data_IF_458613131716
#
_entry.id   IF_458613131716
#
_cell.length_a   1.000
_cell.length_b   1.000
_cell.length_c   1.000
_cell.angle_alpha   90.00
_cell.angle_beta   90.00
_cell.angle_gamma   90.00
#
_symmetry.space_group_name_H-M   'P 1'
#
loop_
_entity.id
_entity.type
_entity.pdbx_description
1 polymer ?
#
# COMPACT_ATOMS: atom_id res chain seq x y z
N UNK A 1 25.30 -29.02 -42.52
CA UNK A 1 24.39 -28.90 -42.78
C UNK A 1 24.42 -29.47 -44.36
N UNK A 2 24.71 -28.67 -45.63
CA UNK A 2 25.30 -29.59 -46.69
C UNK A 2 25.92 -30.46 -46.94
N UNK A 3 27.12 -30.61 -45.95
CA UNK A 3 28.02 -32.12 -45.89
C UNK A 3 27.31 -33.24 -45.50
N UNK A 4 26.06 -32.69 -44.44
CA UNK A 4 25.23 -34.17 -44.29
C UNK A 4 23.91 -34.54 -45.34
N UNK A 5 23.65 -33.46 -45.73
CA UNK A 5 23.06 -33.82 -47.39
C UNK A 5 23.64 -34.58 -48.48
N UNK A 6 24.82 -34.24 -48.81
CA UNK A 6 25.53 -34.81 -49.79
C UNK A 6 26.12 -36.18 -49.16
N UNK A 7 26.68 -36.74 -48.47
CA UNK A 7 26.68 -37.67 -47.19
C UNK A 7 25.56 -39.28 -47.10
N UNK A 8 24.52 -38.28 -47.39
CA UNK A 8 23.44 -39.34 -47.26
C UNK A 8 22.77 -39.78 -48.30
N UNK A 9 23.44 -39.47 -49.62
CA UNK A 9 22.62 -40.21 -50.68
C UNK A 9 23.93 -39.54 -52.24
N UNK A 10 24.69 -40.94 -52.97
CA UNK A 10 25.70 -39.96 -53.49
C UNK A 10 24.81 -39.74 -55.10
N UNK A 11 23.56 -39.95 -54.97
CA UNK A 11 22.64 -39.08 -56.17
C UNK A 11 22.32 -37.64 -55.67
N UNK A 12 22.65 -36.76 -54.69
CA UNK A 12 22.17 -35.59 -54.19
C UNK A 12 23.23 -34.57 -54.69
N UNK A 13 22.76 -34.42 -55.89
CA UNK A 13 23.56 -33.07 -57.01
C UNK A 13 23.13 -31.95 -56.02
N UNK A 14 24.53 -31.37 -55.42
CA UNK A 14 24.23 -30.10 -54.91
C UNK A 14 24.01 -28.95 -56.07
N UNK A 15 23.05 -28.62 -56.15
CA UNK A 15 22.53 -27.84 -57.06
C UNK A 15 22.46 -25.91 -56.39
N UNK A 16 23.23 -25.12 -57.17
CA UNK A 16 23.48 -23.79 -56.59
C UNK A 16 22.37 -23.38 -55.94
N UNK A 17 21.31 -23.31 -56.42
CA UNK A 17 19.48 -23.34 -56.22
C UNK A 17 18.94 -23.84 -55.17
N UNK A 18 19.33 -24.67 -54.73
CA UNK A 18 19.29 -25.98 -53.64
C UNK A 18 19.87 -24.88 -52.53
N UNK A 19 21.25 -24.91 -53.03
CA UNK A 19 22.00 -23.89 -51.31
C UNK A 19 21.83 -22.57 -50.97
N UNK A 20 21.37 -21.80 -52.39
CA UNK A 20 20.81 -20.77 -52.47
C UNK A 20 19.37 -20.76 -51.74
N UNK A 21 18.43 -21.55 -51.82
CA UNK A 21 17.00 -21.18 -51.16
C UNK A 21 16.93 -22.27 -49.63
N UNK A 22 18.04 -22.86 -49.32
CA UNK A 22 18.30 -23.41 -48.35
C UNK A 22 18.75 -22.32 -46.85
N UNK A 23 20.07 -21.96 -47.65
CA UNK A 23 20.99 -20.03 -46.97
C UNK A 23 19.83 -19.18 -46.56
N UNK A 24 18.96 -18.47 -47.67
CA UNK A 24 17.97 -17.78 -47.54
C UNK A 24 16.94 -18.34 -46.15
N UNK A 25 16.44 -19.49 -46.23
CA UNK A 25 15.60 -20.38 -44.87
C UNK A 25 15.94 -19.86 -43.95
N UNK A 26 17.67 -20.49 -43.86
CA UNK A 26 18.24 -20.37 -42.52
C UNK A 26 18.14 -18.77 -41.94
N UNK A 27 18.35 -18.36 -42.68
CA UNK A 27 18.23 -16.86 -42.74
C UNK A 27 17.52 -16.16 -42.08
N UNK A 28 15.96 -16.38 -42.67
CA UNK A 28 15.09 -16.14 -42.02
C UNK A 28 14.66 -16.63 -40.97
N UNK A 29 14.67 -17.93 -40.58
CA UNK A 29 14.27 -18.35 -39.35
C UNK A 29 15.19 -18.06 -38.26
N UNK A 30 16.32 -17.65 -38.50
CA UNK A 30 17.74 -17.92 -37.78
C UNK A 30 16.95 -16.70 -36.43
N UNK A 31 16.20 -15.31 -37.17
CA UNK A 31 15.69 -14.52 -36.38
C UNK A 31 14.84 -14.98 -35.30
N UNK A 32 13.66 -15.39 -35.76
CA UNK A 32 12.79 -15.65 -34.64
C UNK A 32 13.33 -16.73 -33.70
N UNK A 33 14.32 -17.99 -34.40
CA UNK A 33 14.10 -18.62 -33.03
C UNK A 33 15.25 -17.72 -32.16
N UNK A 34 16.21 -16.85 -32.47
CA UNK A 34 17.07 -16.48 -31.32
C UNK A 34 15.84 -15.54 -30.46
N UNK A 35 14.71 -14.90 -30.93
CA UNK A 35 13.84 -13.82 -30.01
C UNK A 35 13.43 -15.19 -29.02
N UNK A 36 12.98 -16.19 -29.28
CA UNK A 36 12.37 -17.03 -28.90
C UNK A 36 12.32 -16.94 -27.45
N UNK A 37 14.01 -17.61 -27.16
CA UNK A 37 14.15 -17.49 -25.59
C UNK A 37 13.76 -16.38 -24.97
N UNK A 38 13.91 -14.65 -25.51
CA UNK A 38 13.79 -13.91 -24.92
C UNK A 38 12.51 -13.60 -25.02
N UNK A 39 11.90 -13.89 -25.36
CA UNK A 39 9.60 -14.10 -25.26
C UNK A 39 9.63 -14.90 -24.56
N UNK A 40 10.08 -15.63 -23.91
CA UNK A 40 9.71 -16.69 -23.08
C UNK A 40 10.22 -16.18 -21.58
N UNK A 41 11.44 -15.37 -21.57
CA UNK A 41 12.17 -14.83 -20.19
C UNK A 41 11.34 -13.59 -19.99
N UNK A 42 10.92 -12.72 -21.00
CA UNK A 42 10.05 -11.43 -20.76
C UNK A 42 8.46 -12.01 -20.32
N UNK A 43 8.16 -13.01 -20.69
CA UNK A 43 6.79 -13.36 -20.60
C UNK A 43 7.05 -14.40 -19.03
N UNK A 44 7.98 -14.91 -18.75
CA UNK A 44 7.46 -15.42 -17.31
C UNK A 44 8.10 -13.87 -16.48
N UNK A 45 8.52 -13.37 -16.67
CA UNK A 45 8.76 -11.89 -15.89
C UNK A 45 7.56 -11.27 -15.74
N UNK A 46 6.79 -10.99 -16.86
CA UNK A 46 5.79 -10.47 -16.75
C UNK A 46 4.52 -11.01 -16.04
N UNK A 47 4.58 -12.49 -16.04
CA UNK A 47 3.97 -13.59 -15.26
C UNK A 47 4.22 -13.09 -14.03
N UNK A 48 5.78 -12.97 -13.14
CA UNK A 48 5.71 -12.90 -11.69
C UNK A 48 5.60 -11.65 -11.56
N UNK A 49 5.57 -10.27 -12.42
CA UNK A 49 4.95 -9.02 -11.58
C UNK A 49 3.96 -9.26 -12.15
N UNK A 50 2.98 -9.62 -12.97
CA UNK A 50 1.21 -9.88 -12.86
C UNK A 50 0.74 -10.47 -11.38
N UNK A 51 1.39 -11.42 -10.91
CA UNK A 51 1.01 -12.08 -9.47
C UNK A 51 1.35 -11.22 -8.51
N UNK A 52 2.41 -10.55 -8.48
CA UNK A 52 2.75 -9.82 -7.33
C UNK A 52 1.70 -8.21 -7.45
N UNK A 53 1.32 -8.07 -8.31
CA UNK A 53 -0.15 -6.84 -8.42
C UNK A 53 -1.16 -7.44 -8.36
N UNK A 54 -1.68 -8.98 -8.92
CA UNK A 54 -2.91 -9.37 -8.01
C UNK A 54 -2.85 -9.68 -6.46
N UNK A 55 -1.36 -10.04 -6.13
CA UNK A 55 -1.88 -10.00 -4.48
C UNK A 55 -2.03 -9.00 -3.99
N UNK A 56 -1.60 -7.42 -4.39
CA UNK A 56 -1.26 -6.19 -3.60
C UNK A 56 -3.20 -5.81 -3.85
N UNK A 57 -3.51 -6.16 -5.04
CA UNK A 57 -5.27 -6.16 -4.95
C UNK A 57 -6.09 -6.41 -4.77
N UNK A 58 -5.61 -7.88 -4.33
CA UNK A 58 -6.26 -8.90 -3.36
C UNK A 58 -5.56 -9.24 -2.02
N UNK A 59 -5.28 -8.22 -1.51
CA UNK A 59 -5.03 -7.94 -0.41
C UNK A 59 -6.18 -7.35 0.63
N UNK A 60 -6.67 -8.03 1.95
CA UNK A 60 -7.53 -7.14 2.42
C UNK A 60 -7.35 -6.18 2.87
N UNK A 61 -8.65 -5.17 2.23
CA UNK A 61 -8.50 -3.75 2.99
C UNK A 61 -8.90 -3.83 4.47
N UNK A 62 -8.41 -2.80 4.92
CA UNK A 62 -8.71 -2.44 5.78
C UNK A 62 -10.46 -2.27 6.50
N UNK A 63 -10.62 -3.47 6.89
CA UNK A 63 -12.52 -3.64 6.90
C UNK A 63 -13.09 -2.05 7.33
N UNK A 64 -14.38 -1.92 6.43
CA UNK A 64 -15.06 -0.48 6.79
C UNK A 64 -15.53 -0.72 8.06
N UNK A 65 -15.75 -1.29 8.58
CA UNK A 65 -16.38 -1.66 9.85
C UNK A 65 -15.45 -1.14 10.80
N UNK A 66 -14.23 -1.07 11.29
CA UNK A 66 -13.20 -0.44 11.97
C UNK A 66 -13.77 0.94 12.74
N UNK A 67 -14.91 1.72 12.26
CA UNK A 67 -15.03 2.58 12.47
C UNK A 67 -16.59 3.08 11.77
N UNK A 68 -17.52 3.10 13.26
CA UNK A 68 -18.86 3.28 12.99
C UNK A 68 -19.07 4.93 12.96
N UNK A 69 -19.33 4.97 11.95
CA UNK A 69 -20.24 5.85 11.80
C UNK A 69 -21.71 6.23 11.76
N UNK A 70 -22.14 6.82 12.70
CA UNK A 70 -23.35 7.49 13.25
C UNK A 70 -24.04 8.76 13.00
N UNK A 71 -25.16 9.19 12.82
CA UNK A 71 -25.95 10.31 11.98
C UNK A 71 -25.38 11.09 13.19
N UNK A 72 -25.27 12.97 13.09
CA UNK A 72 -25.47 13.63 14.36
C UNK A 72 -26.74 13.75 14.94
N UNK A 73 -26.16 13.00 16.28
CA UNK A 73 -27.58 13.93 17.21
C UNK A 73 -27.01 14.96 17.59
N UNK A 74 -28.32 15.81 18.03
CA UNK A 74 -27.51 17.55 18.46
C UNK A 74 -27.07 17.58 19.54
N UNK A 75 -27.60 17.04 20.52
CA UNK A 75 -26.76 16.61 22.28
C UNK A 75 -26.10 15.70 22.41
N UNK A 76 -25.38 14.75 21.40
CA UNK A 76 -24.47 14.00 21.32
C UNK A 76 -22.87 14.10 21.14
N UNK A 77 -22.34 13.11 22.26
CA UNK A 77 -20.62 12.87 22.08
C UNK A 77 -20.38 12.67 20.30
N UNK A 78 -19.35 13.63 20.17
CA UNK A 78 -18.76 13.64 18.47
C UNK A 78 -18.08 12.35 18.45
N UNK A 79 -17.05 12.05 19.65
CA UNK A 79 -15.96 10.92 18.70
C UNK A 79 -15.97 10.10 20.31
N UNK A 80 -16.62 8.53 20.37
CA UNK A 80 -16.47 8.07 21.51
C UNK A 80 -15.61 6.70 21.27
N UNK A 81 -14.56 6.14 21.90
CA UNK A 81 -13.84 5.14 22.00
C UNK A 81 -13.78 4.62 23.07
N UNK A 82 -14.19 3.32 23.40
CA UNK A 82 -14.80 2.48 24.43
C UNK A 82 -13.55 1.30 24.28
N UNK A 83 -12.85 0.71 25.40
CA UNK A 83 -12.37 -0.68 25.40
C UNK A 83 -10.94 -0.80 23.81
N UNK A 84 -10.89 0.27 23.29
CA UNK A 84 -10.48 0.00 22.29
C UNK A 84 -8.50 -0.32 21.81
N UNK A 85 -8.54 -1.69 21.37
CA UNK A 85 -7.59 -1.49 21.04
C UNK A 85 -6.75 -1.73 19.61
N UNK A 86 -5.42 -1.22 19.09
CA UNK A 86 -5.59 -1.15 18.06
C UNK A 86 -3.93 -1.58 17.19
N UNK A 87 -4.41 -2.05 16.00
CA UNK A 87 -2.93 -2.65 15.47
C UNK A 87 -2.59 -2.09 14.30
N UNK A 88 -1.77 -2.09 13.60
CA UNK A 88 -1.28 -1.21 12.42
C UNK A 88 -1.06 -3.21 11.64
N UNK A 89 -0.99 -4.10 12.37
CA UNK A 89 -0.94 -5.64 11.37
C UNK A 89 -2.32 -6.29 12.40
N UNK A 90 -3.20 -7.11 11.21
CA UNK A 90 -4.13 -8.06 11.51
C UNK A 90 -3.40 -9.47 12.51
N UNK A 91 -1.91 -9.18 12.48
CA UNK A 91 -0.85 -10.47 13.56
C UNK A 91 0.21 -10.03 14.16
N UNK A 92 0.00 -8.45 14.05
CA UNK A 92 1.33 -7.21 14.62
C UNK A 92 0.37 -7.54 16.62
N UNK A 93 1.80 -7.19 16.79
CA UNK A 93 1.53 -6.16 18.43
C UNK A 93 0.70 -5.10 18.25
N UNK A 94 -0.50 -5.10 19.56
CA UNK A 94 -1.22 -4.23 19.70
C UNK A 94 -0.43 -2.89 19.98
N UNK A 95 -0.86 -1.47 18.99
CA UNK A 95 0.12 -0.31 19.63
C UNK A 95 -0.78 0.77 20.75
N UNK A 96 -2.34 0.51 20.20
CA UNK A 96 -2.61 0.81 21.57
C UNK A 96 -3.54 -0.02 22.15
N UNK A 97 -3.60 0.45 23.11
CA UNK A 97 -4.51 -0.94 24.23
C UNK A 97 -5.24 -0.50 25.14
N UNK A 98 -6.28 -0.76 25.09
CA UNK A 98 -7.46 -0.52 26.00
C UNK A 98 -7.51 1.22 26.33
N UNK A 99 -7.91 1.85 25.46
CA UNK A 99 -7.97 3.53 25.12
C UNK A 99 -9.66 3.69 25.22
N UNK A 100 -9.99 4.25 26.19
CA UNK A 100 -11.32 5.41 26.56
C UNK A 100 -11.27 6.55 26.20
N UNK A 101 -12.12 6.82 25.60
CA UNK A 101 -11.92 8.62 24.84
C UNK A 101 -13.26 9.04 24.90
N UNK A 102 -13.82 9.93 25.24
CA UNK A 102 -15.12 10.75 25.18
C UNK A 102 -14.73 11.87 24.68
N UNK A 103 -15.47 12.71 23.54
CA UNK A 103 -15.15 13.90 22.89
C UNK A 103 -15.99 14.46 22.54
N UNK A 104 -17.09 15.35 23.78
CA UNK A 104 -18.25 16.36 23.91
C UNK A 104 -17.85 16.86 21.98
N UNK A 105 -19.03 17.20 21.57
CA UNK A 105 -19.26 17.84 20.50
C UNK A 105 -19.06 19.44 20.56
N UNK A 106 -18.86 20.23 19.98
CA UNK A 106 -17.59 21.81 19.76
C UNK A 106 -16.10 21.82 20.86
N UNK A 107 -15.77 20.09 21.70
CA UNK A 107 -14.91 20.75 21.97
C UNK A 107 -13.44 20.95 21.39
N UNK A 108 -12.64 21.72 21.83
CA UNK A 108 -10.82 21.65 20.96
C UNK A 108 -9.82 21.02 22.20
N UNK A 109 -9.96 19.19 21.53
CA UNK A 109 -8.83 17.88 22.50
C UNK A 109 -7.66 18.10 21.63
N UNK A 110 -6.33 18.75 22.75
CA UNK A 110 -5.11 18.27 22.36
C UNK A 110 -4.86 17.25 22.80
N UNK A 111 -4.22 16.06 22.32
CA UNK A 111 -3.41 14.64 22.65
C UNK A 111 -1.63 14.95 22.86
N UNK A 112 -1.66 14.88 23.63
CA UNK A 112 -0.14 15.37 24.08
C UNK A 112 0.60 14.07 24.81
N UNK A 113 1.96 13.70 24.62
CA UNK A 113 2.93 13.26 25.31
C UNK A 113 4.04 12.42 25.04
N UNK A 114 4.89 11.61 25.44
CA UNK A 114 6.44 11.86 24.74
C UNK A 114 6.45 11.06 23.55
N UNK A 115 7.52 11.07 22.93
CA UNK A 115 8.11 10.45 21.27
C UNK A 115 7.39 8.83 21.42
N UNK A 116 6.97 8.43 20.35
CA UNK A 116 6.42 7.08 20.84
C UNK A 116 5.64 6.53 21.34
N UNK A 117 5.13 7.30 22.53
CA UNK A 117 3.34 7.39 23.12
C UNK A 117 2.30 6.90 22.03
N UNK A 118 2.64 6.66 21.21
CA UNK A 118 1.67 6.14 20.20
C UNK A 118 0.24 7.40 19.70
N UNK A 119 0.80 8.43 19.69
CA UNK A 119 -0.21 9.70 19.21
C UNK A 119 -0.59 9.47 17.88
N UNK A 120 0.27 9.78 17.13
CA UNK A 120 -0.03 9.64 15.62
C UNK A 120 -1.23 8.11 15.24
N UNK A 121 -0.39 6.99 16.28
CA UNK A 121 -1.20 5.78 15.88
C UNK A 121 -3.10 6.03 16.48
N UNK A 122 -3.04 6.95 17.32
CA UNK A 122 -4.07 6.72 17.83
C UNK A 122 -5.26 7.93 16.81
N UNK A 123 -4.71 8.55 16.13
CA UNK A 123 -5.17 9.52 14.90
C UNK A 123 -5.33 8.99 13.81
N UNK A 124 -4.71 7.76 13.74
CA UNK A 124 -4.61 6.40 12.68
C UNK A 124 -5.91 5.57 13.28
N UNK A 125 -5.98 5.96 14.11
CA UNK A 125 -7.08 4.57 14.62
C UNK A 125 -8.74 5.23 14.48
N UNK A 126 -8.70 6.58 14.92
CA UNK A 126 -9.85 7.45 15.05
C UNK A 126 -10.27 7.56 13.54
N UNK A 127 -9.60 7.83 12.52
CA UNK A 127 -9.50 7.82 10.70
C UNK A 127 -10.30 6.01 10.69
N UNK A 128 -9.85 5.25 10.81
CA UNK A 128 -9.72 4.24 10.85
C UNK A 128 -8.73 3.28 9.71
N UNK A 129 -7.62 4.23 10.06
CA UNK A 129 -6.52 3.43 9.09
C UNK A 129 -5.85 2.09 9.58
N UNK A 130 -6.63 1.45 11.11
CA UNK A 130 -5.62 0.38 11.94
C UNK A 130 -6.79 -0.58 11.85
N UNK A 131 -6.33 -1.70 12.14
CA UNK A 131 -6.64 -2.73 12.67
C UNK A 131 -7.54 -2.27 14.08
N UNK A 132 -8.86 -2.60 14.05
CA UNK A 132 -9.43 -2.80 15.19
C UNK A 132 -9.97 -3.89 16.02
N UNK A 133 -8.86 -4.24 17.08
CA UNK A 133 -8.50 -5.83 17.57
C UNK A 133 -9.73 -6.14 18.15
N UNK A 134 -10.32 -4.88 19.21
CA UNK A 134 -11.28 -5.02 20.14
C UNK A 134 -12.15 -3.53 20.36
N UNK A 135 -12.82 -3.62 21.07
CA UNK A 135 -14.04 -2.12 21.74
C UNK A 135 -14.56 -1.62 20.55
N UNK A 136 -15.02 -0.53 20.84
CA UNK A 136 -15.88 0.07 19.76
C UNK A 136 -15.24 1.63 19.84
N UNK A 137 -15.68 1.85 18.06
CA UNK A 137 -15.14 3.44 18.48
C UNK A 137 -16.30 3.54 17.07
N UNK A 138 -16.83 5.25 17.41
CA UNK A 138 -18.29 5.19 16.67
C UNK A 138 -17.96 7.41 16.79
N UNK A 139 -17.38 7.58 15.26
CA UNK A 139 -17.69 9.04 15.17
C UNK A 139 -18.81 9.22 14.38
N UNK A 140 -19.43 10.17 15.00
CA UNK A 140 -20.43 11.07 14.85
C UNK A 140 -20.08 12.05 13.36
N UNK A 141 -20.80 12.01 12.39
CA UNK A 141 -20.36 12.69 11.07
C UNK A 141 -21.74 13.29 10.48
N UNK A 142 -21.69 14.45 10.02
CA UNK A 142 -22.84 15.28 9.84
C UNK A 142 -22.75 14.64 7.43
N UNK A 143 -24.03 14.06 7.70
CA UNK A 143 -23.99 13.58 6.29
C UNK A 143 -24.24 13.82 5.22
N UNK A 144 -23.58 15.74 5.03
CA UNK A 144 -23.16 17.09 4.69
C UNK A 144 -21.50 16.91 4.31
N UNK A 145 -21.30 16.52 5.29
CA UNK A 145 -19.43 16.85 5.47
C UNK A 145 -18.98 15.22 5.52
N UNK A 146 -18.34 14.36 4.65
CA UNK A 146 -18.24 13.06 4.49
C UNK A 146 -16.39 13.48 5.22
N UNK A 147 -16.17 14.82 5.52
CA UNK A 147 -15.03 14.81 5.71
C UNK A 147 -15.13 15.71 7.26
N UNK A 148 -14.98 14.36 8.53
CA UNK A 148 -15.23 15.68 9.74
C UNK A 148 -13.44 15.90 9.47
N UNK A 149 -12.94 17.49 9.71
CA UNK A 149 -12.29 18.14 9.86
C UNK A 149 -12.32 18.37 11.45
N UNK A 150 -11.18 16.87 11.96
CA UNK A 150 -10.48 17.15 13.04
C UNK A 150 -9.41 17.99 12.69
N UNK A 151 -9.50 19.21 13.20
CA UNK A 151 -8.57 20.49 12.75
C UNK A 151 -7.44 20.03 14.28
N UNK A 152 -6.55 18.96 13.83
CA UNK A 152 -5.46 18.77 15.07
C UNK A 152 -4.47 19.63 14.71
N UNK A 153 -3.95 20.69 15.73
CA UNK A 153 -2.61 21.13 15.64
C UNK A 153 -1.40 20.16 15.87
N UNK A 154 -0.85 19.55 15.14
CA UNK A 154 0.23 18.40 15.87
C UNK A 154 1.57 19.60 15.96
N UNK A 155 1.40 19.67 17.52
CA UNK A 155 2.56 20.46 18.23
C UNK A 155 3.42 19.55 18.27
N UNK A 156 5.05 19.57 17.68
CA UNK A 156 5.98 18.99 18.04
C UNK A 156 6.65 19.55 19.24
N UNK A 157 6.89 18.61 20.25
CA UNK A 157 7.49 18.68 21.82
C UNK A 157 9.01 19.66 21.80
N UNK A 158 9.85 19.54 20.72
CA UNK A 158 10.84 20.56 20.34
C UNK A 158 10.37 21.60 20.45
N UNK A 159 9.14 22.23 19.55
CA UNK A 159 8.77 23.20 19.31
C UNK A 159 8.31 24.07 20.65
N UNK A 160 7.52 23.07 21.52
CA UNK A 160 6.72 23.66 22.80
C UNK A 160 7.87 24.19 23.76
N UNK A 161 9.15 23.39 24.02
CA UNK A 161 10.49 23.70 24.93
C UNK A 161 10.97 24.85 23.78
N UNK A 162 11.06 25.02 22.78
CA UNK A 162 11.69 26.51 22.23
C UNK A 162 11.21 27.65 22.38
N UNK A 163 9.87 27.41 22.24
CA UNK A 163 8.59 28.88 22.33
C UNK A 163 8.85 29.19 23.60
N UNK A 164 9.02 28.47 24.43
CA UNK A 164 8.69 28.54 26.09
C UNK A 164 10.47 28.92 26.51
N UNK A 165 11.10 29.22 25.97
CA UNK A 165 12.16 29.20 26.00
C UNK A 165 12.65 30.59 25.68
N UNK A 166 11.86 30.87 24.09
CA UNK A 166 11.89 32.34 22.96
C UNK A 166 11.43 33.34 24.02
N UNK A 167 10.22 33.11 24.67
CA UNK A 167 9.00 33.83 25.45
C UNK A 167 9.94 34.13 27.03
N UNK A 168 10.79 33.71 27.79
CA UNK A 168 11.79 33.95 28.10
C UNK A 168 13.09 34.64 28.67
N UNK A 169 13.18 34.51 26.99
CA UNK A 169 14.55 35.42 26.44
C UNK A 169 13.81 36.74 25.88
N UNK A 170 12.99 36.91 25.82
CA UNK A 170 12.46 38.16 25.61
C UNK A 170 12.92 38.97 24.12
N UNK A 171 12.64 38.51 23.41
CA UNK A 171 13.26 38.63 22.17
C UNK A 171 11.79 38.66 21.16
N UNK A 172 11.37 39.38 20.60
CA UNK A 172 10.18 39.94 19.44
C UNK A 172 11.01 39.91 18.04
#
# INVERSE_FOLDING_TARGET
MFGVYVTLDERNVLDAQKVFVSMALINILKTPLSQLPFAISTSMQAMVSLRRLAKYLCSEELKGDNVLKAPLSPDGEGLVIENGTFSWSAEGPPCLKKINIHVPRGSLVAVVGHVGSGKSSLLSAMLGETEKRSGRVVVKVSSLFSRVKVSLVYVDQQYMQQSTFKKMSGEY
#
